data_IF_563945473635
#
_entry.id   IF_563945473635
#
_cell.length_a   1.000
_cell.length_b   1.000
_cell.length_c   1.000
_cell.angle_alpha   90.00
_cell.angle_beta   90.00
_cell.angle_gamma   90.00
#
_symmetry.space_group_name_H-M   'P 1'
#
loop_
_entity.id
_entity.type
_entity.pdbx_description
1 polymer ?
#
# COMPACT_ATOMS: atom_id res chain seq x y z
N UNK A 1 -1.47 -12.67 -9.44
CA UNK A 1 -1.96 -13.26 -7.65
C UNK A 1 -3.59 -12.94 -7.58
N UNK A 2 -3.82 -14.39 -6.61
CA UNK A 2 -5.36 -14.53 -6.73
C UNK A 2 -5.53 -14.31 -5.42
N UNK A 3 -5.37 -13.19 -4.84
CA UNK A 3 -5.91 -13.23 -3.85
C UNK A 3 -7.50 -12.95 -3.70
N UNK A 4 -8.21 -13.74 -2.87
CA UNK A 4 -10.12 -13.49 -2.54
C UNK A 4 -10.35 -12.92 -2.16
N UNK A 5 -10.56 -11.27 -2.40
CA UNK A 5 -11.70 -10.17 -1.78
C UNK A 5 -12.87 -10.70 -1.44
N UNK A 6 -13.96 -11.62 -2.25
CA UNK A 6 -15.12 -11.37 -1.97
C UNK A 6 -15.83 -11.52 -0.89
N UNK A 7 -15.38 -12.61 0.45
CA UNK A 7 -15.68 -11.92 1.56
C UNK A 7 -15.67 -10.17 2.05
N UNK A 8 -14.56 -9.92 1.84
CA UNK A 8 -14.34 -8.46 2.35
C UNK A 8 -15.03 -7.59 1.19
N UNK A 9 -15.16 -8.09 0.30
CA UNK A 9 -16.83 -7.10 -1.02
C UNK A 9 -17.94 -7.03 0.00
N UNK A 10 -18.62 -8.23 -0.05
CA UNK A 10 -19.30 -8.76 1.00
C UNK A 10 -19.91 -8.00 1.89
N UNK A 11 -18.98 -8.02 3.12
CA UNK A 11 -18.78 -7.65 4.25
C UNK A 11 -19.09 -5.51 4.37
N UNK A 12 -18.28 -5.25 2.92
CA UNK A 12 -18.84 -4.03 2.87
C UNK A 12 -20.02 -3.45 2.46
N UNK A 13 -20.49 -4.50 1.51
CA UNK A 13 -21.81 -4.32 1.06
C UNK A 13 -22.99 -4.05 2.33
N UNK A 14 -22.56 -4.95 3.56
CA UNK A 14 -23.18 -4.33 4.91
C UNK A 14 -22.55 -2.76 6.09
N UNK A 15 -21.86 -2.39 5.39
CA UNK A 15 -21.75 -1.12 6.18
C UNK A 15 -20.48 -1.48 7.18
N UNK A 16 -19.20 -2.47 7.45
CA UNK A 16 -18.41 -3.29 7.74
C UNK A 16 -17.39 -2.73 7.29
N UNK A 17 -16.56 -2.29 8.75
CA UNK A 17 -14.96 -1.43 8.17
C UNK A 17 -13.72 -3.02 8.58
N UNK A 18 -13.16 -3.48 7.63
CA UNK A 18 -12.44 -4.47 7.95
C UNK A 18 -10.79 -4.33 7.98
N UNK A 19 -10.92 -4.53 9.66
CA UNK A 19 -9.54 -4.35 9.76
C UNK A 19 -8.16 -5.80 9.26
N UNK A 20 -7.01 -4.94 8.61
CA UNK A 20 -6.57 -6.50 7.96
C UNK A 20 -5.31 -6.53 8.46
N UNK A 21 -4.61 -7.28 9.19
CA UNK A 21 -3.29 -7.19 9.84
C UNK A 21 -2.29 -7.15 8.30
N UNK A 22 -1.46 -6.09 8.08
CA UNK A 22 -0.39 -6.42 7.13
C UNK A 22 0.90 -7.04 7.59
N UNK A 23 1.39 -7.26 6.78
CA UNK A 23 2.95 -7.77 6.85
C UNK A 23 3.03 -9.13 6.94
N UNK A 24 1.79 -9.99 7.04
CA UNK A 24 1.77 -11.48 7.45
C UNK A 24 1.01 -11.96 6.39
N UNK A 25 1.25 -13.51 5.97
CA UNK A 25 0.44 -14.28 5.35
C UNK A 25 0.41 -16.09 5.70
N UNK A 26 -0.05 -16.78 5.28
CA UNK A 26 0.55 -17.71 4.68
C UNK A 26 1.04 -18.80 3.53
N UNK A 27 2.10 -19.17 3.93
CA UNK A 27 3.38 -19.71 2.84
C UNK A 27 2.88 -20.97 2.61
N UNK A 28 3.29 -21.85 1.18
CA UNK A 28 3.13 -22.64 0.40
C UNK A 28 2.72 -24.02 1.68
N UNK A 29 3.22 -23.71 2.94
CA UNK A 29 3.71 -25.22 3.86
C UNK A 29 2.40 -24.85 4.92
N UNK A 30 1.67 -24.28 4.88
CA UNK A 30 0.15 -24.01 5.76
C UNK A 30 1.41 -23.53 6.96
N UNK A 31 2.16 -22.32 7.09
CA UNK A 31 2.69 -21.78 7.66
C UNK A 31 2.87 -20.08 8.18
N UNK A 32 2.84 -19.62 9.38
CA UNK A 32 3.05 -18.32 8.99
C UNK A 32 4.07 -17.90 8.30
N UNK A 33 3.91 -16.81 7.54
CA UNK A 33 5.32 -16.08 6.22
C UNK A 33 5.11 -14.56 7.07
N UNK A 34 6.22 -13.89 6.75
CA UNK A 34 6.04 -12.61 7.25
C UNK A 34 6.84 -11.85 5.38
N UNK A 35 6.80 -10.62 5.23
CA UNK A 35 6.61 -9.97 3.66
C UNK A 35 8.08 -9.61 3.85
N UNK A 36 8.77 -8.95 5.12
CA UNK A 36 9.72 -8.53 5.10
C UNK A 36 9.85 -6.78 5.44
N UNK A 37 10.77 -6.21 4.77
CA UNK A 37 10.53 -4.84 4.58
C UNK A 37 9.56 -4.10 3.75
N UNK A 38 8.54 -2.81 4.14
CA UNK A 38 7.50 -2.93 3.63
C UNK A 38 6.00 -3.23 3.18
N UNK A 39 6.03 -4.66 4.43
CA UNK A 39 5.61 -5.61 3.83
C UNK A 39 3.93 -5.47 3.88
N UNK A 40 3.81 -4.14 5.08
CA UNK A 40 2.41 -3.69 5.66
C UNK A 40 1.82 -3.10 4.14
N UNK A 41 2.49 -2.17 3.18
CA UNK A 41 2.36 -1.37 2.42
C UNK A 41 2.14 -2.49 1.21
N UNK A 42 3.08 -3.69 0.74
CA UNK A 42 2.37 -4.87 -0.23
C UNK A 42 1.43 -4.87 0.38
N UNK A 43 0.96 -5.37 1.08
CA UNK A 43 -0.48 -6.17 2.08
C UNK A 43 -1.32 -4.91 1.40
N UNK A 44 -1.33 -4.03 1.89
CA UNK A 44 -2.24 -2.80 1.79
C UNK A 44 -2.65 -2.66 0.35
N UNK A 45 -1.78 -2.95 -0.59
CA UNK A 45 -1.30 -3.09 -2.07
C UNK A 45 -1.83 -4.17 -2.83
N UNK A 46 -2.29 -5.17 -2.31
CA UNK A 46 -2.38 -6.66 -2.71
C UNK A 46 -4.13 -6.79 -2.06
N UNK A 47 -4.28 -6.19 -1.69
CA UNK A 47 -5.91 -6.56 -0.59
C UNK A 47 -6.31 -4.97 -1.60
N UNK A 48 -6.01 -4.05 -1.46
CA UNK A 48 -6.76 -3.18 -2.58
C UNK A 48 -6.83 -3.72 -4.10
N UNK A 49 -5.86 -4.34 -4.98
CA UNK A 49 -6.18 -4.99 -5.84
C UNK A 49 -7.11 -6.01 -6.16
N UNK A 50 -7.27 -6.39 -5.05
CA UNK A 50 -8.14 -7.91 -4.79
C UNK A 50 -9.74 -7.48 -4.55
N UNK A 51 -9.94 -6.06 -4.30
CA UNK A 51 -10.69 -5.69 -4.03
C UNK A 51 -11.46 -4.83 -5.05
N UNK A 52 -10.19 -4.64 -5.98
CA UNK A 52 -11.03 -3.95 -7.00
C UNK A 52 -11.11 -2.05 -6.40
N UNK A 53 -10.34 -1.83 -5.52
CA UNK A 53 -10.17 -0.24 -4.64
C UNK A 53 -10.13 0.53 -5.85
N UNK A 54 -10.55 1.59 -5.87
CA UNK A 54 -9.91 3.30 -6.33
C UNK A 54 -8.73 3.47 -6.32
N UNK A 55 -8.72 3.47 -4.62
CA UNK A 55 -7.25 4.55 -4.43
C UNK A 55 -6.38 3.67 -2.89
N UNK A 56 -5.31 3.80 -2.79
CA UNK A 56 -4.72 2.74 -2.06
C UNK A 56 -4.19 3.57 -1.54
N UNK A 57 -4.30 4.50 0.02
CA UNK A 57 -3.96 5.47 0.89
C UNK A 57 -2.88 4.79 2.01
N UNK A 58 -1.40 5.34 1.28
CA UNK A 58 -0.47 5.34 2.59
C UNK A 58 0.08 6.24 3.20
N UNK A 59 -0.76 5.99 4.58
CA UNK A 59 -0.14 6.97 5.61
C UNK A 59 1.10 6.89 6.41
N UNK A 60 2.02 8.05 6.14
CA UNK A 60 3.30 8.22 6.69
C UNK A 60 3.82 9.31 7.33
N UNK A 61 4.91 9.27 8.83
CA UNK A 61 5.03 10.80 8.53
C UNK A 61 5.56 11.65 8.12
N UNK A 62 5.82 11.25 6.65
CA UNK A 62 5.71 12.04 5.31
C UNK A 62 4.78 12.86 5.04
N UNK A 63 4.19 13.99 4.52
CA UNK A 63 3.71 14.67 3.99
C UNK A 63 3.22 14.39 2.27
N UNK A 64 4.06 13.52 1.55
CA UNK A 64 4.08 13.18 0.20
C UNK A 64 5.29 13.42 -0.65
N UNK A 65 5.67 13.15 -1.55
CA UNK A 65 6.81 12.87 -2.34
C UNK A 65 7.20 14.46 -2.89
N UNK A 66 8.68 14.60 -3.16
CA UNK A 66 9.40 16.28 -3.17
C UNK A 66 10.25 15.66 -4.49
N UNK A 67 10.46 17.22 -5.04
CA UNK A 67 10.99 17.24 -6.43
C UNK A 67 12.46 16.83 -5.72
N UNK A 68 12.96 16.79 -4.92
CA UNK A 68 14.28 16.15 -3.94
C UNK A 68 14.66 16.43 -2.61
N UNK A 69 15.53 15.88 -1.86
CA UNK A 69 15.58 16.42 -0.77
C UNK A 69 15.03 17.70 -0.03
N UNK A 70 14.13 18.50 0.79
CA UNK A 70 14.15 19.31 1.34
C UNK A 70 14.81 20.13 2.20
N UNK A 71 16.12 19.22 3.07
CA UNK A 71 16.84 19.54 3.83
C UNK A 71 18.30 19.98 2.79
N UNK A 72 17.82 19.49 1.60
CA UNK A 72 19.55 19.73 0.73
C UNK A 72 19.38 21.43 -0.12
N UNK A 73 18.02 20.67 -0.48
CA UNK A 73 17.68 22.27 -1.37
C UNK A 73 15.70 22.62 -0.77
N UNK A 74 16.50 24.42 -0.30
CA UNK A 74 15.23 24.87 -0.05
C UNK A 74 14.11 24.65 -0.69
N UNK A 75 14.19 24.84 -2.17
CA UNK A 75 13.44 25.12 -3.44
C UNK A 75 12.66 23.84 -3.70
N UNK A 76 12.73 22.66 -2.85
CA UNK A 76 12.07 21.43 -3.51
C UNK A 76 10.40 21.63 -3.19
N UNK A 77 10.10 21.09 -4.07
CA UNK A 77 8.58 21.42 -3.83
C UNK A 77 7.71 20.00 -4.13
N UNK A 78 6.57 19.91 -3.05
CA UNK A 78 5.60 18.63 -3.12
C UNK A 78 5.41 18.37 -4.11
N UNK A 79 4.95 17.31 -5.05
CA UNK A 79 4.42 16.75 -6.08
C UNK A 79 2.76 16.35 -5.68
N UNK A 80 2.42 16.62 -6.40
CA UNK A 80 0.60 16.79 -6.61
C UNK A 80 0.30 15.17 -7.13
N UNK A 81 1.19 14.96 -8.62
CA UNK A 81 0.96 13.44 -8.62
C UNK A 81 2.06 13.22 -9.06
N UNK A 82 2.78 12.16 -9.35
CA UNK A 82 3.91 11.40 -10.04
C UNK A 82 3.58 10.03 -10.31
N UNK A 83 4.60 9.25 -11.61
CA UNK A 83 3.75 8.22 -12.31
C UNK A 83 4.09 7.16 -11.33
N UNK A 84 3.87 5.84 -11.72
CA UNK A 84 4.85 4.61 -10.99
C UNK A 84 6.04 4.51 -11.24
N UNK A 85 6.19 4.75 -12.82
CA UNK A 85 7.65 4.27 -13.51
C UNK A 85 8.50 6.11 -12.88
N UNK A 86 8.43 6.89 -12.31
CA UNK A 86 9.52 8.29 -11.72
C UNK A 86 9.36 7.81 -10.41
N UNK A 87 8.39 7.19 -9.57
CA UNK A 87 8.52 7.02 -7.96
C UNK A 87 9.44 5.94 -8.14
N UNK A 88 9.46 4.95 -9.13
CA UNK A 88 10.52 3.55 -8.84
C UNK A 88 11.86 4.37 -9.14
N UNK A 89 12.46 5.22 -9.94
CA UNK A 89 13.74 5.91 -10.41
C UNK A 89 13.82 6.73 -9.36
N UNK A 90 13.15 7.19 -8.59
CA UNK A 90 13.79 7.75 -7.07
C UNK A 90 13.74 7.10 -6.15
N UNK A 91 13.65 5.57 -5.88
CA UNK A 91 13.15 4.85 -4.91
C UNK A 91 14.37 4.08 -4.44
#
# INVERSE_FOLDING_TARGET
LDIDGAFLIKRFGEGQVAVVAGFQGIGPDNRIATLGRGGSDTSAVAIAAAVKADRCDIYTDVDGVYTTDPRIEPKARRLAKISFEEMLEMA
#
